data_IF_908467071292
#
_entry.id   IF_908467071292
#
_cell.length_a   1.000
_cell.length_b   1.000
_cell.length_c   1.000
_cell.angle_alpha   90.00
_cell.angle_beta   90.00
_cell.angle_gamma   90.00
#
_symmetry.space_group_name_H-M   'P 1'
#
loop_
_entity.id
_entity.type
_entity.pdbx_description
1 polymer ?
#
# COMPACT_ATOMS: atom_id res chain seq x y z
N UNK A 1 22.68 -11.22 8.64
CA UNK A 1 21.58 -9.73 8.52
C UNK A 1 20.18 -10.79 7.80
N UNK A 2 19.40 -10.67 8.53
CA UNK A 2 18.00 -11.10 8.19
C UNK A 2 17.47 -10.08 7.32
N UNK A 3 17.28 -10.84 5.79
CA UNK A 3 16.40 -9.79 5.06
C UNK A 3 14.71 -9.32 5.71
N UNK A 4 14.75 -8.44 6.07
CA UNK A 4 13.32 -8.02 6.74
C UNK A 4 12.37 -7.61 5.53
N UNK A 5 12.70 -7.32 4.67
CA UNK A 5 12.03 -7.07 3.36
C UNK A 5 11.06 -8.19 3.15
N UNK A 6 10.03 -7.65 2.08
CA UNK A 6 8.91 -8.82 1.74
C UNK A 6 9.42 -9.46 0.81
N UNK A 7 9.47 -10.99 0.80
CA UNK A 7 10.23 -11.46 -0.53
C UNK A 7 9.34 -12.93 -1.14
N UNK A 8 9.47 -13.59 -2.26
CA UNK A 8 8.59 -14.06 -3.49
C UNK A 8 7.35 -13.33 -3.98
N UNK A 9 6.81 -13.66 -4.55
CA UNK A 9 6.03 -13.85 -6.04
C UNK A 9 4.61 -13.11 -5.25
N UNK A 10 4.29 -13.09 -4.44
CA UNK A 10 2.84 -12.45 -3.38
C UNK A 10 3.24 -11.67 -2.03
N UNK A 11 4.86 -10.76 -2.37
CA UNK A 11 5.43 -10.49 -1.60
C UNK A 11 4.20 -8.95 -1.38
N UNK A 12 4.14 -8.20 -2.42
CA UNK A 12 3.32 -7.06 -2.66
C UNK A 12 1.78 -7.07 -1.87
N UNK A 13 1.35 -8.32 -2.06
CA UNK A 13 -0.09 -8.35 -1.43
C UNK A 13 -0.10 -8.25 -0.05
N UNK A 14 0.69 -9.46 0.39
CA UNK A 14 1.04 -9.68 1.83
C UNK A 14 1.61 -8.62 2.81
N UNK A 15 2.50 -7.41 1.95
CA UNK A 15 2.42 -6.03 2.63
C UNK A 15 1.71 -5.69 2.76
N UNK A 16 0.37 -4.94 1.25
CA UNK A 16 -0.48 -4.16 1.55
C UNK A 16 -1.29 -4.72 2.65
N UNK A 17 -2.00 -5.98 2.65
CA UNK A 17 -2.20 -6.38 4.15
C UNK A 17 -1.70 -6.04 5.76
N UNK A 18 -0.65 -6.17 5.93
CA UNK A 18 0.09 -5.75 6.77
C UNK A 18 -0.20 -4.42 6.91
N UNK A 19 0.09 -3.57 6.12
CA UNK A 19 -0.35 -1.83 5.90
C UNK A 19 -1.55 -1.39 6.81
N UNK A 20 -2.71 -2.06 6.14
CA UNK A 20 -3.84 -1.62 6.60
C UNK A 20 -4.19 -2.18 8.26
N UNK A 21 -3.53 -2.95 9.21
CA UNK A 21 -3.50 -3.52 9.98
C UNK A 21 -3.22 -2.73 10.86
N UNK A 22 -4.02 -2.11 12.05
CA UNK A 22 -4.00 -1.73 13.36
C UNK A 22 -3.23 -2.42 14.36
N UNK A 23 -2.35 -1.86 15.10
CA UNK A 23 -2.14 -2.30 16.19
C UNK A 23 -2.27 -1.49 17.20
N UNK A 24 -3.80 -1.80 18.45
CA UNK A 24 -3.75 -0.68 19.17
C UNK A 24 -2.95 -0.49 20.33
N UNK A 25 -2.90 0.89 20.52
CA UNK A 25 -2.33 2.18 21.52
C UNK A 25 0.03 1.88 20.77
N UNK A 26 0.05 0.92 20.12
CA UNK A 26 1.73 0.78 19.18
C UNK A 26 1.59 1.28 17.90
N UNK A 27 0.86 0.81 17.06
CA UNK A 27 1.05 1.70 15.50
C UNK A 27 -0.20 1.71 14.60
N UNK A 28 -0.42 2.62 14.62
CA UNK A 28 -2.14 2.78 13.59
C UNK A 28 -1.67 2.29 12.53
N UNK A 29 -2.71 1.85 11.65
CA UNK A 29 -2.80 1.48 10.08
C UNK A 29 -1.90 2.69 9.39
N UNK A 30 -1.04 2.03 8.57
CA UNK A 30 -0.22 2.97 7.65
C UNK A 30 -1.04 3.13 6.59
N UNK A 31 -1.64 2.36 5.99
CA UNK A 31 -2.90 2.78 5.00
C UNK A 31 -4.32 2.51 5.51
N UNK A 32 -5.48 3.50 4.97
CA UNK A 32 -6.83 3.30 5.17
C UNK A 32 -7.15 2.09 4.46
N UNK A 33 -8.18 1.22 5.04
CA UNK A 33 -8.79 0.38 4.42
C UNK A 33 -9.00 0.57 2.62
N UNK A 34 -9.94 1.61 2.64
CA UNK A 34 -10.08 2.47 1.30
C UNK A 34 -9.20 2.57 0.58
N UNK A 35 -7.96 3.05 0.63
CA UNK A 35 -6.90 3.16 0.31
C UNK A 35 -6.38 2.31 -0.60
N UNK A 36 -5.97 0.94 0.98
CA UNK A 36 -5.47 -0.63 0.40
C UNK A 36 -6.45 -1.41 -0.43
N UNK A 37 -7.63 -1.05 -0.82
CA UNK A 37 -8.71 -1.61 -1.75
C UNK A 37 -8.56 -1.41 -3.36
N UNK A 38 -8.63 0.22 -3.07
CA UNK A 38 -7.81 0.89 -4.31
C UNK A 38 -6.36 0.31 -5.23
N UNK A 39 -5.36 0.20 -4.36
CA UNK A 39 -4.04 -0.49 -4.40
C UNK A 39 -4.30 -1.92 -5.09
N UNK A 40 -4.63 -2.57 -4.43
CA UNK A 40 -5.13 -3.99 -4.31
C UNK A 40 -5.91 -4.32 -6.15
N UNK A 41 -6.60 -3.29 -6.47
CA UNK A 41 -6.51 -3.35 -7.96
C UNK A 41 -5.67 -3.23 -8.73
N UNK A 42 -4.77 -2.80 -8.92
CA UNK A 42 -3.58 -2.52 -9.32
C UNK A 42 -2.26 -3.40 -8.77
N UNK A 43 -2.51 -3.94 -7.69
CA UNK A 43 -1.41 -5.41 -7.48
C UNK A 43 -2.77 -6.24 -8.52
N UNK A 44 -3.42 -6.54 -8.40
CA UNK A 44 -4.36 -7.90 -8.95
C UNK A 44 -4.41 -7.64 -10.90
N UNK A 45 -4.23 -6.40 -11.07
CA UNK A 45 -4.07 -5.83 -12.66
C UNK A 45 -2.74 -6.08 -13.14
N UNK A 46 -2.14 -5.47 -11.97
CA UNK A 46 -0.21 -6.19 -12.29
C UNK A 46 -0.24 -7.52 -12.11
N UNK A 47 -0.46 -8.74 -11.37
CA UNK A 47 -1.00 -9.90 -11.42
C UNK A 47 -1.22 -10.79 -12.71
N UNK A 48 -2.28 -10.30 -13.23
CA UNK A 48 -2.68 -10.78 -14.43
C UNK A 48 -2.12 -10.60 -15.72
N UNK A 49 -1.32 -9.01 -15.70
CA UNK A 49 -0.51 -9.14 -16.92
C UNK A 49 0.62 -9.60 -16.59
N UNK A 50 1.05 -10.05 -15.77
CA UNK A 50 2.73 -11.14 -15.64
C UNK A 50 1.86 -12.40 -16.45
N UNK A 51 0.78 -13.26 -16.39
CA UNK A 51 0.27 -14.01 -16.32
C UNK A 51 -0.55 -14.64 -17.63
N UNK A 52 -0.94 -13.64 -18.05
CA UNK A 52 -2.50 -13.57 -19.12
C UNK A 52 -1.41 -12.83 -20.91
N UNK A 53 -0.47 -13.33 -20.89
CA UNK A 53 0.08 -12.94 -22.88
C UNK A 53 -0.66 -13.80 -23.48
N UNK A 54 -1.90 -14.02 -23.04
CA UNK A 54 -2.30 -14.68 -24.46
C UNK A 54 -3.97 -14.01 -24.64
N UNK A 55 -3.41 -13.30 -25.96
CA UNK A 55 -4.76 -12.96 -26.92
C UNK A 55 -5.23 -11.55 -26.77
N UNK A 56 -5.57 -10.90 -25.46
CA UNK A 56 -6.43 -9.66 -25.81
C UNK A 56 -5.88 -8.29 -24.68
N UNK A 57 -4.70 -7.73 -24.64
CA UNK A 57 -4.37 -6.49 -23.52
C UNK A 57 -6.01 -6.42 -23.17
N UNK A 58 -6.59 -6.16 -22.59
CA UNK A 58 -7.95 -5.53 -21.88
C UNK A 58 -7.40 -4.13 -21.86
N UNK A 59 -7.50 -3.39 -22.37
CA UNK A 59 -7.44 -2.25 -23.04
C UNK A 59 -8.06 -0.89 -22.32
N UNK A 60 -9.56 -1.59 -22.07
CA UNK A 60 -10.74 -0.61 -21.20
C UNK A 60 -10.49 -1.27 -19.77
N UNK A 61 -9.72 -1.86 -19.10
CA UNK A 61 -9.09 -2.45 -17.89
C UNK A 61 -7.68 -1.20 -17.84
N UNK A 62 -7.08 -0.87 -18.86
CA UNK A 62 -5.92 -0.12 -18.47
C UNK A 62 -6.75 1.07 -18.32
N UNK A 63 -7.31 1.41 -19.12
CA UNK A 63 -7.65 2.83 -19.56
C UNK A 63 -9.01 3.40 -17.85
N UNK A 64 -9.37 2.13 -17.35
CA UNK A 64 -10.41 2.45 -16.03
C UNK A 64 -8.98 2.82 -14.95
N UNK A 65 -7.80 1.91 -14.57
CA UNK A 65 -7.05 1.94 -13.87
C UNK A 65 -5.96 3.05 -14.24
N UNK A 66 -5.74 3.65 -15.43
CA UNK A 66 -5.22 5.28 -15.68
C UNK A 66 -6.15 6.18 -14.81
N UNK A 67 -7.36 6.22 -15.35
CA UNK A 67 -8.28 7.06 -14.52
C UNK A 67 -8.38 7.15 -12.79
N UNK A 68 -8.70 5.77 -12.51
CA UNK A 68 -7.93 5.95 -11.53
C UNK A 68 -7.05 6.44 -10.92
N UNK A 69 -5.57 6.54 -11.17
CA UNK A 69 -4.56 6.21 -10.97
C UNK A 69 -4.37 7.89 -9.69
N UNK A 70 -4.62 8.57 -10.51
CA UNK A 70 -4.83 9.93 -9.40
C UNK A 70 -5.06 9.96 -8.19
N UNK A 71 -6.55 9.53 -8.03
CA UNK A 71 -7.21 9.41 -6.85
C UNK A 71 -6.40 8.47 -5.97
N UNK A 72 -5.85 7.32 -6.22
CA UNK A 72 -5.30 6.33 -5.26
C UNK A 72 -3.99 6.33 -5.13
N UNK A 73 -3.21 7.17 -6.10
CA UNK A 73 -1.63 7.79 -5.77
C UNK A 73 -1.90 9.05 -4.86
N UNK A 74 -2.81 9.47 -4.95
CA UNK A 74 -3.20 10.67 -3.85
C UNK A 74 -3.34 10.09 -2.16
N UNK A 75 -4.22 9.08 -2.58
CA UNK A 75 -4.72 8.70 -1.05
C UNK A 75 -3.72 7.64 -0.62
N UNK A 76 -2.90 7.21 -1.02
CA UNK A 76 -1.83 6.45 -0.79
C UNK A 76 -0.69 7.43 -0.17
N UNK A 77 -0.28 8.72 -1.13
CA UNK A 77 0.53 9.74 -0.11
C UNK A 77 0.06 10.38 1.00
N UNK A 78 -1.31 10.37 1.04
CA UNK A 78 -1.92 11.09 2.44
C UNK A 78 -1.80 10.52 3.44
N UNK A 79 -1.90 9.22 3.29
CA UNK A 79 -2.18 7.71 4.42
C UNK A 79 -0.50 7.54 4.80
N UNK A 80 0.48 7.62 3.42
CA UNK A 80 1.50 7.67 4.32
C UNK A 80 2.15 8.87 4.97
N UNK A 81 1.96 10.36 4.62
CA UNK A 81 1.88 11.59 5.48
C UNK A 81 1.49 11.19 6.85
N UNK A 82 0.30 10.98 6.57
CA UNK A 82 -0.10 10.58 8.15
C UNK A 82 0.17 9.68 9.31
N UNK A 83 1.07 8.36 8.58
CA UNK A 83 1.86 7.51 9.30
C UNK A 83 3.25 8.32 9.67
N UNK A 84 3.58 8.69 8.92
CA UNK A 84 5.07 9.94 9.10
C UNK A 84 4.95 10.62 10.26
N UNK A 85 3.46 11.70 9.87
CA UNK A 85 3.55 12.63 11.06
C UNK A 85 3.31 11.80 12.54
N UNK A 86 2.81 10.68 12.75
CA UNK A 86 2.62 9.82 13.63
C UNK A 86 3.77 8.88 14.45
N UNK A 87 4.86 8.67 13.35
CA UNK A 87 5.75 8.17 14.10
C UNK A 87 6.94 9.79 14.23
N UNK A 88 7.11 10.53 13.92
CA UNK A 88 7.47 12.29 14.03
C UNK A 88 7.12 12.61 15.02
N UNK A 89 5.56 12.47 15.95
CA UNK A 89 5.35 12.69 17.30
C UNK A 89 5.73 11.37 18.35
N UNK A 90 5.60 10.56 17.41
CA UNK A 90 6.42 9.45 19.00
C UNK A 90 7.52 9.89 19.04
N UNK A 91 8.67 10.23 17.80
CA UNK A 91 9.95 10.46 18.51
C UNK A 91 9.93 11.39 19.13
N UNK A 92 9.79 12.73 18.96
CA UNK A 92 9.62 13.44 19.99
C UNK A 92 9.08 13.34 20.82
N UNK A 93 8.06 12.46 21.46
CA UNK A 93 7.74 12.46 22.93
C UNK A 93 8.60 11.17 23.72
N UNK A 94 9.06 10.23 22.69
CA UNK A 94 10.80 9.59 23.32
C UNK A 94 11.63 10.65 23.66
N UNK A 95 11.87 11.67 22.59
CA UNK A 95 13.24 12.52 22.66
C UNK A 95 13.06 13.40 24.25
N UNK A 96 11.57 13.49 24.17
CA UNK A 96 10.92 14.41 25.24
C UNK A 96 10.93 14.26 27.05
N UNK A 97 11.34 12.51 26.77
CA UNK A 97 10.72 11.90 28.36
C UNK A 97 12.42 11.46 28.95
N UNK A 98 13.23 11.95 28.18
CA UNK A 98 14.61 11.61 28.67
C UNK A 98 15.49 13.05 29.67
#
# INVERSE_FOLDING_TARGET
MKKLAPSGSMWHAALLSSMQLEIPQIRPAVVSRETAKQLKTFLDFRHKFRHLYGFDLEFEKLEELDGRYPTAQKACADDINLFLSFLSNLISALESND
#
